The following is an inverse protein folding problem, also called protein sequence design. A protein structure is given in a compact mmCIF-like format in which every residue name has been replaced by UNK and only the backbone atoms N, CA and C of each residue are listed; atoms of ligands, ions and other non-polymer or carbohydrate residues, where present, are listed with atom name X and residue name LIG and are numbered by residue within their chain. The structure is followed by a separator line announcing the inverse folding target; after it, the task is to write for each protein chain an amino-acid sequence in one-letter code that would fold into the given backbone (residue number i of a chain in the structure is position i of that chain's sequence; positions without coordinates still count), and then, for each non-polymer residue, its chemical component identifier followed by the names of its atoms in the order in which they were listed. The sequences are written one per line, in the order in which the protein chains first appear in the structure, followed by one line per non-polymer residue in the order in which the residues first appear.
data_IF_919096662169
#
_entry.id   IF_919096662169
#
_cell.length_a   1.000
_cell.length_b   1.000
_cell.length_c   1.000
_cell.angle_alpha   90.00
_cell.angle_beta   90.00
_cell.angle_gamma   90.00
#
_symmetry.space_group_name_H-M   'P 1'
#
loop_
_entity.id
_entity.type
_entity.pdbx_description
1 polymer ?
#
# COMPACT_ATOMS: atom_id res chain seq x y z
N UNK A 1 -8.88 11.44 50.10
CA UNK A 1 -8.13 10.32 50.18
C UNK A 1 -8.46 8.93 48.81
N UNK A 2 -9.63 8.46 49.56
CA UNK A 2 -10.45 7.42 48.62
C UNK A 2 -10.91 8.00 47.36
N UNK A 3 -12.01 9.21 47.74
CA UNK A 3 -12.21 9.18 46.09
C UNK A 3 -11.52 9.79 44.87
N UNK A 4 -10.12 10.15 45.40
CA UNK A 4 -9.17 10.90 44.95
C UNK A 4 -8.47 9.35 43.83
N UNK A 5 -8.03 8.36 45.06
CA UNK A 5 -7.74 6.92 44.36
C UNK A 5 -8.81 6.62 43.21
N UNK A 6 -10.25 6.63 43.70
CA UNK A 6 -11.40 6.11 42.78
C UNK A 6 -10.90 6.35 41.21
N UNK A 7 -10.87 8.12 41.28
CA UNK A 7 -10.86 8.72 40.22
C UNK A 7 -9.86 8.23 39.13
N UNK A 8 -8.52 8.41 39.89
CA UNK A 8 -7.26 7.71 39.33
C UNK A 8 -7.76 6.33 38.57
N UNK A 9 -7.78 5.39 39.50
CA UNK A 9 -8.41 4.09 38.91
C UNK A 9 -8.73 3.88 38.10
N UNK A 10 -10.37 4.79 37.56
CA UNK A 10 -11.25 4.82 36.45
C UNK A 10 -10.34 5.49 35.33
N UNK A 11 -9.57 6.62 35.28
CA UNK A 11 -8.85 7.46 34.80
C UNK A 11 -7.50 6.54 33.89
N UNK A 12 -7.11 5.37 34.69
CA UNK A 12 -6.48 4.89 33.89
C UNK A 12 -6.99 3.48 33.33
N UNK A 13 -8.31 3.06 33.80
CA UNK A 13 -9.09 2.13 33.17
C UNK A 13 -9.13 2.24 31.49
N UNK A 14 -9.81 3.32 31.85
CA UNK A 14 -10.08 4.02 30.61
C UNK A 14 -8.95 4.63 29.56
N UNK A 15 -7.86 5.19 29.47
CA UNK A 15 -6.39 5.62 29.24
C UNK A 15 -5.61 4.35 28.46
N UNK A 16 -5.38 3.31 29.16
CA UNK A 16 -4.81 1.87 29.05
C UNK A 16 -4.85 1.20 27.89
N UNK A 17 -6.27 1.04 27.45
CA UNK A 17 -6.77 0.60 26.20
C UNK A 17 -6.52 1.67 24.87
N UNK A 18 -6.89 3.04 25.58
CA UNK A 18 -6.84 3.63 24.03
C UNK A 18 -5.21 3.71 23.87
N UNK A 19 -4.49 3.86 24.80
CA UNK A 19 -2.98 3.85 24.69
C UNK A 19 -2.57 2.95 23.70
N UNK A 20 -2.90 1.34 24.19
CA UNK A 20 -2.63 0.04 23.39
C UNK A 20 -3.31 0.15 22.16
N UNK A 21 -4.23 0.74 21.91
CA UNK A 21 -4.75 1.29 19.92
C UNK A 21 -3.89 1.65 19.59
N UNK A 22 -3.19 2.95 20.05
CA UNK A 22 -2.13 3.89 19.43
C UNK A 22 -1.40 2.76 18.98
N UNK A 23 -0.80 2.45 20.15
CA UNK A 23 0.52 1.36 19.66
C UNK A 23 0.39 0.78 19.36
N UNK A 24 -0.62 -0.38 18.68
CA UNK A 24 -1.04 -0.96 17.70
C UNK A 24 -0.91 -0.25 16.79
N UNK A 25 -1.74 0.49 16.62
CA UNK A 25 -1.57 1.06 15.12
C UNK A 25 -0.76 1.95 14.83
N UNK A 26 0.24 2.13 15.39
CA UNK A 26 2.03 2.75 15.49
C UNK A 26 2.62 1.41 14.81
N UNK A 27 2.63 0.65 15.19
CA UNK A 27 3.40 -1.41 14.99
C UNK A 27 2.75 -1.44 13.29
N UNK A 28 1.34 -0.82 12.97
CA UNK A 28 0.77 -1.58 12.11
C UNK A 28 1.60 -1.28 10.33
N UNK A 29 2.35 -2.17 9.83
CA UNK A 29 3.10 -2.17 8.54
C UNK A 29 2.25 -3.01 7.43
N UNK A 30 2.31 -2.78 6.42
CA UNK A 30 1.88 -2.86 4.94
C UNK A 30 3.03 -3.14 3.75
N UNK A 31 2.63 -4.33 3.14
CA UNK A 31 3.58 -4.60 1.76
C UNK A 31 3.21 -6.13 1.34
N UNK A 32 3.62 -6.04 0.21
CA UNK A 32 3.73 -6.98 -0.68
C UNK A 32 4.30 -8.11 -0.66
N UNK A 33 3.95 -9.44 -0.76
CA UNK A 33 4.63 -10.66 -0.11
C UNK A 33 4.49 -11.52 -1.84
N UNK A 34 5.47 -11.56 -2.25
CA UNK A 34 5.75 -12.61 -3.41
C UNK A 34 6.27 -13.91 -3.30
N UNK A 35 5.45 -15.14 -3.67
CA UNK A 35 6.08 -16.76 -3.16
C UNK A 35 5.89 -17.11 -4.73
N UNK A 36 7.26 -16.91 -4.98
CA UNK A 36 7.95 -17.35 -6.27
C UNK A 36 7.51 -19.05 -6.49
N UNK A 37 7.50 -19.80 -5.12
CA UNK A 37 7.81 -21.19 -5.21
C UNK A 37 6.06 -21.97 -5.39
N UNK A 38 5.24 -21.18 -4.88
CA UNK A 38 3.87 -21.41 -4.76
C UNK A 38 3.64 -20.34 -6.08
N UNK A 39 3.88 -19.57 -6.59
CA UNK A 39 3.26 -19.02 -7.88
C UNK A 39 1.87 -17.68 -7.21
N UNK A 40 2.16 -17.31 -6.58
CA UNK A 40 1.34 -16.76 -5.58
C UNK A 40 1.84 -15.28 -4.89
N UNK A 41 1.39 -14.02 -5.16
CA UNK A 41 1.50 -13.02 -4.24
C UNK A 41 0.02 -12.40 -3.38
N UNK A 42 0.62 -11.70 -1.90
CA UNK A 42 -0.43 -11.55 -0.89
C UNK A 42 -0.09 -10.33 -0.54
N UNK A 43 -1.37 -8.90 -0.88
CA UNK A 43 -0.50 -7.95 0.19
C UNK A 43 -1.30 -8.14 0.98
N UNK A 44 -0.26 -7.69 2.01
CA UNK A 44 -0.46 -8.18 3.70
C UNK A 44 -0.50 -6.68 4.63
N UNK A 45 -1.34 -6.93 5.47
CA UNK A 45 -1.01 -5.77 6.90
C UNK A 45 -0.63 -6.53 7.61
N UNK A 46 0.42 -6.28 8.99
CA UNK A 46 0.91 -7.07 9.32
C UNK A 46 0.63 -5.85 11.59
N UNK A 47 0.47 -6.59 11.75
CA UNK A 47 0.31 -6.00 13.24
C UNK A 47 1.64 -6.74 14.14
N UNK A 48 2.91 -6.38 14.48
CA UNK A 48 3.93 -6.93 15.20
C UNK A 48 4.38 -8.46 14.13
N UNK A 49 4.07 -10.14 14.29
CA UNK A 49 4.64 -10.84 14.33
C UNK A 49 3.44 -11.54 13.26
N UNK A 50 2.47 -11.08 13.24
CA UNK A 50 0.79 -11.57 12.44
C UNK A 50 0.48 -10.55 11.50
N UNK A 51 0.49 -11.42 10.45
CA UNK A 51 0.68 -10.73 8.71
C UNK A 51 -0.99 -11.80 8.20
N UNK A 52 -1.61 -10.69 7.94
CA UNK A 52 -3.01 -10.97 7.38
C UNK A 52 -3.34 -10.47 5.98
N UNK A 53 -3.94 -11.31 5.34
CA UNK A 53 -3.79 -10.66 3.61
C UNK A 53 -4.29 -11.77 2.95
N UNK A 54 -5.00 -11.60 1.31
CA UNK A 54 -5.70 -12.63 0.78
C UNK A 54 -4.27 -12.77 -0.27
N UNK A 55 -4.38 -14.01 -0.11
CA UNK A 55 -3.09 -14.57 -1.83
C UNK A 55 -3.81 -14.61 -2.73
N UNK A 56 -3.41 -14.04 -4.01
CA UNK A 56 -3.79 -14.45 -5.20
C UNK A 56 -3.32 -15.33 -6.18
N UNK A 57 -3.59 -15.42 -7.50
CA UNK A 57 -2.61 -16.16 -8.11
C UNK A 57 -1.26 -15.01 -8.79
N UNK A 58 -0.53 -15.12 -9.01
CA UNK A 58 0.93 -14.79 -9.79
C UNK A 58 0.46 -15.01 -11.23
N UNK A 59 -0.02 -15.97 -12.11
CA UNK A 59 0.00 -16.62 -13.07
C UNK A 59 -0.71 -15.47 -13.27
N UNK A 60 -2.22 -14.60 -12.93
CA UNK A 60 -2.72 -13.84 -13.51
C UNK A 60 -1.65 -12.58 -13.88
N UNK A 61 -0.65 -12.05 -13.64
CA UNK A 61 -0.07 -10.95 -14.31
C UNK A 61 1.12 -11.56 -15.58
N UNK A 62 1.14 -10.51 -16.33
CA UNK A 62 1.83 -10.41 -17.47
C UNK A 62 3.35 -9.86 -17.46
N UNK A 63 3.44 -8.68 -16.96
CA UNK A 63 4.02 -7.66 -17.12
C UNK A 63 4.09 -7.05 -15.97
N UNK A 64 5.20 -6.27 -15.77
CA UNK A 64 5.62 -4.85 -14.61
C UNK A 64 5.93 -3.30 -15.12
N UNK A 65 5.58 -2.70 -14.62
CA UNK A 65 5.47 -1.22 -15.00
C UNK A 65 5.54 -0.64 -13.78
N UNK A 66 6.30 0.86 -13.83
CA UNK A 66 6.32 1.70 -13.43
C UNK A 66 5.54 2.45 -13.83
N UNK A 67 4.54 3.16 -13.03
CA UNK A 67 3.43 3.91 -12.87
C UNK A 67 3.87 5.20 -12.05
N UNK A 68 3.97 6.86 -12.52
CA UNK A 68 3.90 8.35 -12.04
C UNK A 68 2.27 8.06 -11.61
N UNK A 69 2.19 9.03 -10.44
CA UNK A 69 1.19 8.36 -9.20
C UNK A 69 1.21 10.02 -8.84
N UNK A 70 0.47 10.92 -8.78
CA UNK A 70 0.48 12.14 -8.58
C UNK A 70 -0.73 12.24 -6.83
N UNK A 71 -0.13 12.30 -5.83
CA UNK A 71 -0.52 12.68 -4.60
C UNK A 71 -0.95 14.06 -4.08
N UNK A 72 -2.02 14.25 -3.97
CA UNK A 72 -2.53 15.77 -3.51
C UNK A 72 -2.72 15.61 -2.45
N UNK A 73 -1.88 15.98 -1.54
CA UNK A 73 -2.46 16.01 0.27
C UNK A 73 -2.91 17.77 0.14
N UNK A 74 -4.15 18.25 0.80
CA UNK A 74 -4.97 19.21 0.82
C UNK A 74 -4.20 19.26 2.73
N UNK A 75 -3.24 20.39 3.37
CA UNK A 75 -3.41 21.01 4.49
C UNK A 75 -4.34 22.08 4.40
N UNK A 76 -5.39 21.79 5.75
CA UNK A 76 -6.08 22.79 6.07
C UNK A 76 -5.20 23.98 7.20
N UNK A 77 -5.17 24.98 7.18
CA UNK A 77 -4.76 25.93 7.87
C UNK A 77 -5.59 26.35 9.21
N UNK A 78 -5.30 26.71 10.22
CA UNK A 78 -6.59 27.14 10.99
C UNK A 78 -6.89 29.03 10.52
N UNK A 79 -6.98 28.92 9.35
CA UNK A 79 -7.28 30.22 9.03
C UNK A 79 -7.93 29.93 7.59
N UNK A 80 -8.72 28.72 7.18
CA UNK A 80 -9.68 28.15 6.62
C UNK A 80 -8.79 28.57 4.93
N UNK A 81 -7.12 29.26 4.90
CA UNK A 81 -6.38 28.59 3.37
C UNK A 81 -5.71 27.16 3.63
N UNK A 82 -6.53 26.90 2.23
CA UNK A 82 -6.03 25.29 1.43
C UNK A 82 -4.81 25.69 1.01
N UNK A 83 -4.04 25.02 1.56
CA UNK A 83 -2.40 24.98 0.36
C UNK A 83 -2.68 22.87 0.17
N UNK A 84 -2.72 22.87 -1.18
CA UNK A 84 -2.54 21.62 -2.18
C UNK A 84 -1.00 21.50 -2.05
N UNK A 85 -0.17 20.56 -1.50
CA UNK A 85 0.58 20.08 -1.90
C UNK A 85 1.05 18.72 -2.78
N UNK A 86 1.12 19.13 -4.24
CA UNK A 86 1.12 17.72 -5.03
C UNK A 86 2.32 17.40 -4.78
N UNK A 87 2.51 15.90 -4.45
CA UNK A 87 3.71 14.95 -4.57
C UNK A 87 3.37 14.45 -5.99
N UNK A 88 4.93 13.77 -6.62
CA UNK A 88 4.97 12.91 -7.36
C UNK A 88 5.74 11.36 -6.85
N UNK A 89 4.54 10.58 -6.54
CA UNK A 89 5.58 9.02 -6.56
C UNK A 89 5.19 8.20 -7.45
N UNK A 90 6.56 7.37 -7.67
CA UNK A 90 6.71 6.47 -8.63
C UNK A 90 6.45 4.99 -8.19
N UNK A 91 4.83 4.38 -8.40
CA UNK A 91 4.17 2.78 -7.91
C UNK A 91 4.81 1.86 -9.04
N UNK A 92 5.92 0.83 -8.37
CA UNK A 92 6.02 -0.82 -8.82
C UNK A 92 4.80 -1.42 -9.10
N UNK A 93 4.21 -1.97 -10.33
CA UNK A 93 3.01 -2.28 -10.34
C UNK A 93 3.19 -3.71 -11.18
N UNK A 94 2.37 -4.92 -10.96
CA UNK A 94 1.87 -5.92 -11.72
C UNK A 94 0.78 -5.40 -12.31
N UNK A 95 1.05 -6.00 -13.96
CA UNK A 95 0.11 -5.93 -14.89
C UNK A 95 -0.51 -6.98 -15.52
N UNK A 96 -1.80 -7.14 -15.05
CA UNK A 96 -2.49 -8.47 -16.55
C UNK A 96 -2.58 -8.08 -17.28
N UNK A 97 -2.60 -9.38 -18.40
CA UNK A 97 -2.41 -9.58 -19.73
C UNK A 97 -3.27 -8.16 -20.42
N UNK A 98 -4.22 -7.61 -19.70
CA UNK A 98 -4.69 -6.31 -20.80
C UNK A 98 -4.78 -5.21 -20.02
N UNK A 99 -3.68 -5.48 -18.63
CA UNK A 99 -3.07 -4.14 -18.04
C UNK A 99 -3.78 -3.09 -17.48
N UNK A 100 -5.35 -3.50 -17.59
CA UNK A 100 -6.39 -3.19 -16.58
C UNK A 100 -6.35 -2.94 -15.46
N UNK A 101 -5.96 -4.45 -14.72
CA UNK A 101 -5.77 -5.11 -13.54
C UNK A 101 -4.16 -4.66 -13.17
N UNK A 102 -4.52 -3.91 -11.92
CA UNK A 102 -2.75 -3.50 -11.52
C UNK A 102 -2.97 -3.81 -10.06
N UNK A 103 -1.80 -4.61 -9.27
CA UNK A 103 -1.52 -4.53 -8.19
C UNK A 103 -0.23 -3.76 -8.06
N UNK A 104 -0.13 -2.99 -6.81
CA UNK A 104 0.80 -2.18 -6.46
C UNK A 104 1.99 -3.16 -5.69
N UNK A 105 3.26 -3.11 -5.76
CA UNK A 105 3.93 -4.21 -5.35
C UNK A 105 4.47 -3.01 -4.05
N UNK A 106 5.15 -1.94 -4.80
CA UNK A 106 5.77 -0.43 -3.74
C UNK A 106 5.70 0.55 -4.17
N UNK A 107 5.16 1.55 -3.96
CA UNK A 107 5.54 2.85 -3.79
C UNK A 107 6.56 3.31 -3.39
N UNK A 108 7.45 4.02 -4.70
CA UNK A 108 8.99 5.05 -4.21
C UNK A 108 8.77 6.82 -4.47
N UNK A 109 9.40 7.18 -3.98
CA UNK A 109 9.56 8.63 -3.90
C UNK A 109 10.34 8.71 -5.36
N UNK A 110 11.14 7.82 -5.31
CA UNK A 110 12.47 8.64 -6.42
C UNK A 110 11.97 7.72 -7.68
N UNK A 111 11.98 7.88 -8.76
CA UNK A 111 12.43 7.39 -10.03
C UNK A 111 13.09 6.23 -10.54
N UNK A 112 14.25 6.83 -10.02
CA UNK A 112 15.38 5.33 -10.18
C UNK A 112 15.49 4.52 -9.19
N UNK A 113 14.91 4.73 -8.08
CA UNK A 113 14.92 3.45 -6.90
C UNK A 113 13.37 2.73 -7.56
N UNK A 114 12.08 3.17 -8.35
CA UNK A 114 11.51 2.90 -8.76
C UNK A 114 11.62 1.60 -9.68
N UNK A 115 12.55 2.19 -10.50
CA UNK A 115 13.10 1.41 -11.71
C UNK A 115 14.02 -0.07 -11.70
N UNK A 116 15.09 0.44 -10.85
CA UNK A 116 16.07 -0.71 -10.16
C UNK A 116 14.79 -1.59 -9.37
N UNK A 117 13.70 -1.24 -8.33
CA UNK A 117 13.08 -2.19 -8.17
C UNK A 117 12.28 -2.72 -9.09
N UNK A 118 11.74 -2.43 -10.23
CA UNK A 118 10.99 -3.11 -11.04
C UNK A 118 11.49 -4.03 -11.68
N UNK A 119 13.21 -3.48 -12.00
CA UNK A 119 14.15 -4.87 -12.61
C UNK A 119 13.87 -5.96 -11.74
N UNK A 120 14.49 -5.67 -10.59
CA UNK A 120 14.61 -7.05 -9.43
C UNK A 120 13.35 -7.64 -9.42
N UNK A 121 12.34 -6.83 -9.57
CA UNK A 121 11.09 -7.57 -9.03
C UNK A 121 10.74 -8.57 -10.79
N UNK A 122 11.07 -7.86 -11.94
CA UNK A 122 11.24 -8.45 -12.89
C UNK A 122 11.88 -9.64 -12.95
N UNK A 123 13.07 -9.62 -12.74
CA UNK A 123 14.23 -10.76 -12.34
C UNK A 123 13.69 -11.89 -11.51
N UNK A 124 13.41 -11.20 -10.57
CA UNK A 124 12.58 -12.61 -9.40
C UNK A 124 11.82 -13.32 -9.90
N UNK A 125 10.71 -12.38 -10.36
CA UNK A 125 8.86 -13.20 -11.42
C UNK A 125 9.15 -13.92 -12.57
N UNK A 126 10.05 -13.17 -12.72
CA UNK A 126 10.41 -13.53 -14.12
C UNK A 126 9.22 -13.00 -15.84
N UNK A 127 8.96 -12.22 -15.29
CA UNK A 127 7.71 -11.14 -15.92
C UNK A 127 9.29 -10.04 -16.99
N UNK A 128 8.62 -9.65 -17.74
CA UNK A 128 8.96 -8.40 -18.65
C UNK A 128 8.67 -7.12 -17.94
N UNK A 129 9.45 -6.13 -18.24
CA UNK A 129 9.33 -4.31 -17.67
C UNK A 129 8.72 -4.17 -19.25
N UNK A 130 7.64 -3.69 -19.28
CA UNK A 130 6.37 -3.22 -19.96
C UNK A 130 6.07 -1.53 -19.74
N UNK A 131 5.45 -0.88 -20.66
CA UNK A 131 5.10 0.12 -20.36
C UNK A 131 3.45 0.23 -19.63
N UNK A 132 3.33 1.09 -19.40
CA UNK A 132 1.83 1.06 -19.03
C UNK A 132 0.47 1.34 -20.37
N UNK A 133 -0.25 0.28 -20.84
CA UNK A 133 -0.74 0.63 -22.28
C UNK A 133 -2.02 -0.16 -22.11
N UNK A 134 -3.14 0.29 -21.39
CA UNK A 134 -4.04 -0.45 -21.39
C UNK A 134 -5.12 -0.74 -22.49
N UNK A 135 -5.80 -2.14 -23.07
CA UNK A 135 -6.84 -1.94 -24.21
C UNK A 135 -7.62 -1.30 -23.68
N UNK A 136 -8.43 -0.47 -25.07
CA UNK A 136 -9.47 0.16 -24.89
C UNK A 136 -10.76 -0.77 -24.52
N UNK A 137 -11.27 -0.01 -23.97
CA UNK A 137 -13.00 -0.98 -23.60
C UNK A 137 -13.06 -1.13 -25.07
N UNK A 138 -13.59 -2.71 -25.25
CA UNK A 138 -14.17 -2.79 -26.59
C UNK A 138 -16.36 -2.38 -26.39
N UNK A 139 -16.07 -1.60 -26.93
CA UNK A 139 -17.90 -0.67 -26.34
C UNK A 139 -18.95 -1.98 -27.04
N UNK A 140 -19.25 -3.01 -26.77
CA UNK A 140 -20.04 -4.08 -26.94
C UNK A 140 -21.62 -2.99 -27.02
N UNK A 141 -21.71 -2.12 -27.91
CA UNK A 141 -22.82 -1.60 -28.37
C UNK A 141 -23.84 -3.00 -28.63
N UNK A 142 -24.89 -3.05 -27.95
CA UNK A 142 -25.63 -3.72 -27.55
C UNK A 142 -27.15 -2.73 -28.32
#
# INVERSE_FOLDING_TARGET
MRALAAVVGILLIVALPIALVFLAAALATAGTEIDKAKGRLREYNALLSLRWGKWEDLGRFAAISVLRTKRVSTMYSRSQRSQDFEEWNFDVVLLDKTHRKKQVVKACDDREEAFALAERVAAYVQLPVEEYSPEPLQNRRR
#
